data_IF_939502358387
#
_entry.id   IF_939502358387
#
_cell.length_a   1.000
_cell.length_b   1.000
_cell.length_c   1.000
_cell.angle_alpha   90.00
_cell.angle_beta   90.00
_cell.angle_gamma   90.00
#
_symmetry.space_group_name_H-M   'P 1'
#
loop_
_entity.id
_entity.type
_entity.pdbx_description
1 polymer ?
#
# COMPACT_ATOMS: atom_id res chain seq x y z
N UNK A 1 21.89 -16.90 1.37
CA UNK A 1 21.82 -17.21 3.05
C UNK A 1 20.84 -18.32 3.67
N UNK A 2 21.44 -19.61 4.07
CA UNK A 2 20.72 -20.64 4.84
C UNK A 2 19.56 -19.38 6.00
N UNK A 3 18.16 -19.25 5.15
CA UNK A 3 17.20 -18.93 6.73
C UNK A 3 17.93 -20.21 7.80
N UNK A 4 17.55 -19.31 8.97
CA UNK A 4 17.86 -20.09 10.15
C UNK A 4 16.77 -20.96 9.90
N UNK A 5 16.87 -22.27 10.59
CA UNK A 5 16.00 -23.26 10.48
C UNK A 5 15.47 -22.58 12.20
N UNK A 6 13.56 -22.00 11.88
CA UNK A 6 13.09 -22.19 12.94
C UNK A 6 12.38 -23.08 13.79
N UNK A 7 13.62 -23.33 15.08
CA UNK A 7 12.94 -24.80 15.69
C UNK A 7 11.37 -24.10 16.68
N UNK A 8 10.47 -24.50 16.19
CA UNK A 8 8.62 -23.59 16.99
C UNK A 8 8.72 -24.11 18.31
N UNK A 9 8.41 -23.73 19.24
CA UNK A 9 8.35 -24.08 20.71
C UNK A 9 7.14 -25.03 20.87
N UNK A 10 6.00 -24.47 19.60
CA UNK A 10 4.80 -25.10 19.62
C UNK A 10 5.31 -26.42 18.65
N UNK A 11 4.36 -27.62 18.38
CA UNK A 11 4.59 -28.63 17.83
C UNK A 11 3.17 -28.55 16.28
N UNK A 12 2.41 -28.04 17.03
CA UNK A 12 1.64 -27.48 15.71
C UNK A 12 1.48 -26.53 15.64
N UNK A 13 0.85 -25.72 14.56
CA UNK A 13 0.62 -24.19 14.31
C UNK A 13 -0.92 -24.10 15.06
N UNK A 14 -1.39 -22.79 15.26
CA UNK A 14 -2.43 -22.39 15.67
C UNK A 14 -3.75 -22.45 14.53
N UNK A 15 -4.43 -23.54 14.87
CA UNK A 15 -5.32 -23.43 14.31
C UNK A 15 -6.65 -21.70 13.55
N UNK A 16 -6.35 -21.24 14.45
CA UNK A 16 -6.65 -19.74 14.53
C UNK A 16 -5.55 -18.61 14.82
N UNK A 17 -5.21 -17.90 13.83
CA UNK A 17 -3.90 -16.98 13.43
C UNK A 17 -3.99 -16.09 14.74
N UNK A 18 -3.17 -15.48 14.96
CA UNK A 18 -3.53 -14.16 15.80
C UNK A 18 -2.96 -13.13 14.23
N UNK A 19 -4.25 -12.15 14.52
CA UNK A 19 -3.81 -11.22 13.21
C UNK A 19 -3.46 -9.78 13.87
N UNK A 20 -1.95 -9.08 13.61
CA UNK A 20 -1.89 -7.88 14.00
C UNK A 20 -2.62 -7.02 13.32
N UNK A 21 -2.97 -6.10 14.18
CA UNK A 21 -4.27 -5.15 13.86
C UNK A 21 -4.01 -3.98 13.07
N UNK A 22 -2.26 -3.43 12.93
CA UNK A 22 -1.89 -2.75 12.27
C UNK A 22 -1.09 -3.06 10.54
N UNK A 23 -0.51 -4.17 11.00
CA UNK A 23 0.17 -4.71 9.72
C UNK A 23 -0.69 -6.04 8.95
N UNK A 24 -1.95 -6.11 10.08
CA UNK A 24 -2.92 -7.28 8.92
C UNK A 24 -2.22 -8.44 8.78
N UNK A 25 -0.94 -8.54 9.36
CA UNK A 25 0.19 -10.22 9.18
C UNK A 25 -0.46 -11.00 10.33
N UNK A 26 -1.28 -12.34 9.49
CA UNK A 26 -1.38 -13.41 10.27
C UNK A 26 -0.27 -14.19 10.82
N UNK A 27 0.24 -14.58 11.94
CA UNK A 27 1.22 -15.56 12.42
C UNK A 27 0.02 -16.69 12.94
N UNK A 28 1.32 -17.96 12.82
CA UNK A 28 0.31 -18.89 13.45
C UNK A 28 1.39 -19.55 14.91
N UNK A 29 2.40 -18.98 14.87
CA UNK A 29 3.50 -19.68 15.70
C UNK A 29 4.03 -17.97 16.74
N UNK A 30 4.27 -18.81 17.90
CA UNK A 30 5.11 -17.90 18.79
C UNK A 30 6.02 -17.23 18.00
N UNK A 31 6.95 -18.14 17.29
CA UNK A 31 8.24 -17.51 16.52
C UNK A 31 7.80 -16.30 15.54
N UNK A 32 6.89 -16.26 15.06
CA UNK A 32 6.66 -15.71 13.66
C UNK A 32 5.90 -14.45 14.48
N UNK A 33 5.23 -14.63 15.80
CA UNK A 33 5.10 -13.48 16.55
C UNK A 33 6.26 -12.61 16.90
N UNK A 34 7.32 -13.43 17.18
CA UNK A 34 8.48 -12.82 17.98
C UNK A 34 9.41 -12.16 16.32
N UNK A 35 9.24 -12.51 15.09
CA UNK A 35 9.45 -12.14 13.93
C UNK A 35 8.76 -10.82 13.50
N UNK A 36 7.59 -11.02 13.65
CA UNK A 36 6.76 -9.97 13.13
C UNK A 36 7.02 -8.59 14.49
N UNK A 37 6.81 -8.78 15.81
CA UNK A 37 7.06 -7.90 16.47
C UNK A 37 9.14 -7.43 16.84
N UNK A 38 9.77 -7.75 16.24
CA UNK A 38 11.24 -7.61 15.57
C UNK A 38 11.19 -6.30 14.96
N UNK A 39 10.65 -7.29 13.06
CA UNK A 39 10.83 -6.50 12.07
C UNK A 39 9.85 -5.14 12.13
N UNK A 40 8.48 -5.24 12.32
CA UNK A 40 7.65 -4.33 12.61
C UNK A 40 7.14 -3.76 13.95
N UNK A 41 8.53 -3.76 14.89
CA UNK A 41 7.85 -3.39 16.47
C UNK A 41 7.18 -2.14 16.63
N UNK A 42 7.44 -1.33 15.81
CA UNK A 42 6.65 0.29 15.76
C UNK A 42 5.19 -0.01 15.63
N UNK A 43 4.84 -1.12 14.57
CA UNK A 43 2.99 -1.29 14.24
C UNK A 43 3.03 -2.25 15.71
N UNK A 44 3.71 -2.99 15.80
CA UNK A 44 3.24 -4.01 16.87
C UNK A 44 3.07 -3.37 18.60
N UNK A 45 3.30 -2.33 18.87
CA UNK A 45 3.48 -1.79 20.07
C UNK A 45 1.97 -1.88 20.61
N UNK A 46 0.60 -1.67 20.60
CA UNK A 46 -0.74 -1.79 20.93
C UNK A 46 -0.53 -3.12 20.82
N UNK A 47 -0.13 -4.38 19.95
CA UNK A 47 -0.44 -5.68 19.69
C UNK A 47 0.22 -6.34 21.04
N UNK A 48 1.68 -6.34 20.93
CA UNK A 48 2.12 -7.40 21.51
C UNK A 48 1.91 -7.74 23.09
N UNK A 49 1.65 -6.89 23.79
CA UNK A 49 0.59 -6.75 25.15
C UNK A 49 -0.90 -6.83 25.28
N UNK A 50 -1.29 -7.16 24.61
CA UNK A 50 -3.17 -6.77 24.11
C UNK A 50 -3.46 -8.28 25.21
N UNK A 51 -4.60 -8.06 25.97
CA UNK A 51 -5.08 -9.32 26.77
C UNK A 51 -5.29 -10.32 25.09
N UNK A 52 -6.40 -9.78 24.08
CA UNK A 52 -6.27 -10.76 23.12
C UNK A 52 -5.27 -11.58 22.58
N UNK A 53 -4.02 -10.95 22.14
CA UNK A 53 -2.77 -11.91 21.91
C UNK A 53 -2.31 -12.60 23.16
N UNK A 54 -2.21 -12.47 24.15
CA UNK A 54 -1.83 -13.52 25.39
C UNK A 54 -3.21 -14.07 25.27
N UNK A 55 -4.25 -13.74 25.37
CA UNK A 55 -5.20 -15.41 25.08
C UNK A 55 -5.39 -15.86 24.08
N UNK A 56 -4.36 -15.14 22.68
CA UNK A 56 -4.41 -15.97 21.43
C UNK A 56 -3.13 -17.58 21.86
N UNK A 57 -1.90 -16.67 22.50
CA UNK A 57 -0.94 -17.23 23.34
C UNK A 57 -1.56 -18.47 24.23
N UNK A 58 -2.34 -18.31 25.24
CA UNK A 58 -2.84 -19.60 26.06
C UNK A 58 -3.76 -20.17 25.13
N UNK A 59 -4.85 -19.71 24.45
CA UNK A 59 -6.22 -20.88 23.81
C UNK A 59 -5.45 -21.37 23.06
N UNK A 60 -4.85 -20.89 21.74
CA UNK A 60 -4.63 -21.52 20.86
C UNK A 60 -3.61 -21.85 20.49
N UNK A 61 -2.08 -21.38 21.31
CA UNK A 61 -0.57 -21.95 20.78
C UNK A 61 -0.81 -22.66 21.94
N UNK A 62 -1.60 -22.93 23.43
CA UNK A 62 -1.47 -23.79 24.34
C UNK A 62 0.13 -23.56 25.08
N UNK A 63 0.62 -22.26 25.32
CA UNK A 63 1.92 -21.81 26.34
C UNK A 63 1.46 -21.37 27.17
N UNK A 64 0.62 -22.03 28.10
CA UNK A 64 0.31 -21.04 29.39
C UNK A 64 1.41 -20.27 29.96
N UNK A 65 2.52 -21.23 29.90
CA UNK A 65 4.18 -20.88 30.35
C UNK A 65 4.64 -19.37 29.80
N UNK A 66 3.98 -19.37 28.44
CA UNK A 66 4.76 -18.03 27.68
C UNK A 66 3.61 -16.77 28.03
N UNK A 67 2.46 -17.21 27.86
CA UNK A 67 1.54 -16.33 28.25
C UNK A 67 1.29 -15.57 29.63
N UNK A 68 1.86 -16.42 30.67
CA UNK A 68 1.90 -16.38 32.04
C UNK A 68 3.27 -14.66 31.83
N UNK A 69 4.53 -15.30 31.18
CA UNK A 69 5.61 -14.19 31.04
C UNK A 69 5.50 -12.94 30.42
N UNK A 70 4.57 -13.01 29.69
CA UNK A 70 4.21 -11.96 28.60
C UNK A 70 3.43 -11.21 29.48
N UNK A 71 2.35 -11.78 30.44
CA UNK A 71 1.84 -11.60 31.02
C UNK A 71 2.25 -10.26 32.25
N UNK A 72 3.36 -11.07 32.46
CA UNK A 72 4.06 -10.37 33.89
C UNK A 72 4.78 -8.94 33.13
N UNK A 73 5.14 -8.86 31.87
CA UNK A 73 5.96 -7.86 31.49
C UNK A 73 5.15 -6.39 31.24
N UNK A 74 3.63 -6.26 31.20
CA UNK A 74 2.90 -5.83 31.11
C UNK A 74 3.33 -4.65 32.71
N UNK A 75 3.96 -5.04 33.49
CA UNK A 75 4.20 -4.83 35.06
C UNK A 75 5.49 -3.29 34.60
N UNK A 76 6.33 -3.82 33.64
CA UNK A 76 7.59 -2.94 33.20
C UNK A 76 7.07 -1.29 32.47
N UNK A 77 8.16 -0.19 33.39
CA UNK A 77 7.45 0.83 32.69
C UNK A 77 7.57 1.28 31.38
N UNK A 78 9.09 0.80 30.63
CA UNK A 78 9.30 0.91 29.41
C UNK A 78 8.96 0.32 28.64
N UNK A 79 8.50 1.01 27.61
CA UNK A 79 8.64 0.50 26.08
C UNK A 79 9.81 -1.03 25.54
N UNK A 80 11.07 -0.43 26.09
CA UNK A 80 12.19 -0.96 25.96
C UNK A 80 12.16 -2.39 26.71
N UNK A 81 11.94 -1.87 27.78
CA UNK A 81 12.07 -3.17 28.99
C UNK A 81 10.68 -4.41 28.64
N UNK A 82 9.88 -3.89 28.19
CA UNK A 82 8.51 -4.48 27.48
C UNK A 82 8.69 -5.32 26.63
N UNK A 83 8.76 -4.97 25.04
CA UNK A 83 9.37 -5.32 23.80
C UNK A 83 10.60 -6.39 23.68
N UNK A 84 12.34 -5.73 24.70
CA UNK A 84 13.09 -6.55 24.64
C UNK A 84 13.14 -7.94 25.39
N UNK A 85 12.30 -7.91 26.61
CA UNK A 85 12.11 -8.68 27.67
C UNK A 85 11.20 -9.95 26.28
N UNK A 86 9.80 -9.36 25.67
CA UNK A 86 8.94 -10.21 24.97
C UNK A 86 10.28 -10.95 23.99
N UNK A 87 10.91 -10.14 23.63
CA UNK A 87 12.04 -10.53 21.96
C UNK A 87 12.79 -12.02 22.48
N UNK A 88 13.22 -11.53 24.18
CA UNK A 88 14.18 -12.35 24.82
C UNK A 88 13.49 -13.85 25.26
N UNK A 89 12.17 -14.37 25.36
CA UNK A 89 11.17 -15.40 25.50
C UNK A 89 11.83 -16.94 25.09
N UNK A 90 12.50 -16.14 23.32
CA UNK A 90 12.73 -17.06 22.90
C UNK A 90 14.44 -16.95 21.94
N UNK A 91 15.49 -17.95 21.84
CA UNK A 91 16.49 -17.68 21.34
C UNK A 91 16.74 -17.21 19.56
N UNK A 92 15.58 -16.76 19.16
CA UNK A 92 15.39 -16.45 17.87
C UNK A 92 16.53 -15.19 17.58
N UNK A 93 16.82 -14.04 18.42
CA UNK A 93 17.58 -13.10 18.57
C UNK A 93 18.94 -13.24 18.81
N UNK A 94 19.69 -12.88 18.30
CA UNK A 94 21.33 -12.85 18.94
C UNK A 94 21.08 -11.61 20.10
N UNK A 95 22.37 -11.89 20.83
CA UNK A 95 22.31 -11.13 21.96
C UNK A 95 23.07 -8.94 21.12
N UNK A 96 23.20 -9.20 20.12
CA UNK A 96 24.34 -8.43 19.25
C UNK A 96 22.39 -7.68 18.39
N UNK A 97 21.64 -8.41 18.00
CA UNK A 97 20.40 -7.77 17.58
C UNK A 97 19.52 -6.97 18.91
N UNK A 98 19.33 -7.74 19.77
CA UNK A 98 18.90 -6.99 20.93
C UNK A 98 19.31 -6.22 21.62
N UNK A 99 20.46 -6.01 21.51
CA UNK A 99 21.35 -4.55 22.13
C UNK A 99 20.97 -3.53 20.97
N UNK A 100 21.27 -3.86 19.80
CA UNK A 100 20.94 -2.93 18.83
C UNK A 100 19.30 -2.47 18.79
N UNK A 101 18.79 -3.35 19.21
CA UNK A 101 16.51 -2.44 18.54
C UNK A 101 17.24 -2.05 20.39
N UNK A 102 17.87 -1.94 21.18
CA UNK A 102 17.31 -1.90 22.90
C UNK A 102 18.13 0.34 22.77
N UNK A 103 18.91 -0.05 21.54
CA UNK A 103 19.67 1.49 21.75
C UNK A 103 18.39 2.35 20.95
N UNK A 104 17.77 1.96 19.77
CA UNK A 104 16.95 2.20 19.04
C UNK A 104 15.88 2.37 19.62
N UNK A 105 15.01 1.50 20.43
CA UNK A 105 13.62 1.88 21.52
C UNK A 105 14.05 3.10 22.47
N UNK A 106 15.34 3.28 23.07
CA UNK A 106 15.83 4.25 24.01
C UNK A 106 15.51 5.69 23.29
N UNK A 107 16.21 5.73 21.80
CA UNK A 107 16.36 7.03 21.47
C UNK A 107 14.94 7.32 21.22
N UNK A 108 13.88 6.33 20.93
CA UNK A 108 12.67 6.70 19.80
C UNK A 108 11.58 6.89 21.66
N UNK A 109 11.73 6.23 22.53
CA UNK A 109 11.20 6.90 23.71
C UNK A 109 11.46 8.27 24.46
N UNK A 110 12.62 8.80 24.09
CA UNK A 110 13.28 10.28 24.58
C UNK A 110 12.62 11.44 23.71
N UNK A 111 11.69 11.00 21.89
CA UNK A 111 11.19 11.18 21.20
C UNK A 111 9.82 11.97 21.76
N UNK A 112 9.70 13.32 21.11
CA UNK A 112 8.08 14.39 21.51
C UNK A 112 7.16 13.24 20.92
N UNK A 113 6.05 13.26 21.62
CA UNK A 113 4.82 12.11 21.38
C UNK A 113 4.64 12.13 19.66
N UNK A 114 4.19 13.35 18.82
CA UNK A 114 3.86 14.04 17.91
C UNK A 114 5.23 13.28 16.82
N UNK A 115 6.36 13.15 17.16
CA UNK A 115 7.43 12.65 17.07
C UNK A 115 7.09 11.29 16.49
N UNK A 116 6.87 10.53 17.70
CA UNK A 116 6.57 9.59 17.15
C UNK A 116 5.70 8.59 16.58
N UNK A 117 4.47 9.70 16.84
CA UNK A 117 2.96 9.14 15.70
C UNK A 117 3.34 9.45 14.51
N UNK A 118 4.01 10.31 13.88
CA UNK A 118 4.57 11.08 12.86
C UNK A 118 5.30 9.70 11.84
N UNK A 119 6.13 9.35 12.51
CA UNK A 119 7.53 7.96 12.69
C UNK A 119 6.89 6.66 12.34
N UNK A 120 5.51 6.23 13.02
CA UNK A 120 4.27 5.29 12.96
C UNK A 120 3.42 5.55 11.45
N UNK A 121 3.10 6.66 10.72
CA UNK A 121 2.28 7.39 9.76
C UNK A 121 3.47 6.70 8.98
N UNK A 122 4.66 7.54 9.17
CA UNK A 122 5.45 7.24 7.85
C UNK A 122 6.01 5.87 7.37
N UNK A 123 5.93 4.83 8.57
CA UNK A 123 6.18 3.30 8.38
C UNK A 123 4.79 2.66 7.23
N UNK A 124 3.83 3.17 7.78
CA UNK A 124 2.58 2.72 7.39
C UNK A 124 1.98 3.66 5.87
N UNK A 125 2.63 4.36 5.55
CA UNK A 125 3.49 4.78 4.28
C UNK A 125 3.93 4.17 3.49
N UNK A 126 5.36 3.59 3.73
CA UNK A 126 5.72 2.51 3.02
C UNK A 126 5.39 1.04 2.98
N UNK A 127 4.38 0.90 3.78
CA UNK A 127 3.89 -0.61 3.74
C UNK A 127 2.05 -0.37 3.34
N UNK A 128 2.23 0.96 2.46
CA UNK A 128 1.08 0.97 1.52
C UNK A 128 -0.67 0.88 2.78
N UNK A 129 -0.10 1.46 3.87
CA UNK A 129 -1.30 1.38 4.52
C UNK A 129 -1.95 2.93 4.76
N UNK A 130 -2.04 3.69 4.33
CA UNK A 130 -2.36 5.49 3.87
C UNK A 130 -3.65 5.87 5.11
N UNK A 131 -4.77 4.48 5.16
CA UNK A 131 -6.16 5.13 5.85
C UNK A 131 -5.27 5.09 7.21
N UNK A 132 -4.42 3.99 7.78
CA UNK A 132 -4.33 4.15 8.97
C UNK A 132 -2.62 5.21 9.20
N UNK A 133 -2.48 5.24 8.30
CA UNK A 133 -0.83 6.28 8.31
C UNK A 133 -1.65 7.69 8.57
N UNK A 134 -2.98 7.84 8.36
CA UNK A 134 -3.75 9.15 7.75
C UNK A 134 -3.99 9.44 9.48
N UNK A 135 -4.62 8.72 10.07
CA UNK A 135 -4.87 8.34 11.01
C UNK A 135 -4.07 8.77 12.15
N UNK A 136 -2.65 8.32 12.22
CA UNK A 136 -1.29 8.51 12.77
C UNK A 136 -0.90 9.63 12.64
N UNK A 137 -1.36 10.20 11.67
CA UNK A 137 -1.38 11.90 11.58
C UNK A 137 -1.79 13.22 12.27
N UNK A 138 -3.29 12.50 11.95
CA UNK A 138 -4.35 13.27 12.28
C UNK A 138 -4.12 13.35 14.31
N UNK A 139 -3.52 12.04 14.81
CA UNK A 139 -3.37 12.49 16.25
C UNK A 139 -1.93 13.05 16.94
N UNK A 140 -1.15 12.80 15.87
CA UNK A 140 -0.04 13.76 16.03
C UNK A 140 -0.21 15.27 15.71
N UNK A 141 -1.23 15.70 14.44
CA UNK A 141 -1.62 17.30 14.81
C UNK A 141 -2.06 17.58 16.32
N UNK A 142 -2.90 16.87 16.56
CA UNK A 142 -3.61 17.45 18.04
C UNK A 142 -2.51 18.03 18.78
N UNK A 143 -1.13 17.40 18.87
CA UNK A 143 -0.57 17.89 19.79
C UNK A 143 0.77 18.52 18.88
N UNK A 144 0.80 18.51 17.97
CA UNK A 144 1.75 19.98 17.28
C UNK A 144 1.36 19.91 15.92
N UNK A 145 1.41 21.00 15.39
CA UNK A 145 1.17 22.00 14.13
C UNK A 145 2.02 22.30 13.17
N UNK A 146 2.49 21.38 12.72
CA UNK A 146 3.90 21.94 10.91
C UNK A 146 3.51 21.67 9.77
N UNK A 147 4.28 22.57 9.33
CA UNK A 147 3.73 22.27 7.91
C UNK A 147 4.38 20.71 7.28
N UNK A 148 5.33 19.53 7.55
CA UNK A 148 5.76 18.69 7.48
C UNK A 148 4.52 17.61 7.93
N UNK A 149 3.70 17.68 8.74
CA UNK A 149 2.94 16.89 9.17
C UNK A 149 1.97 16.89 8.85
N UNK A 150 1.22 17.88 8.33
CA UNK A 150 0.40 18.73 7.40
C UNK A 150 0.41 18.13 5.99
N UNK A 151 1.76 18.13 5.46
CA UNK A 151 2.11 17.32 3.85
C UNK A 151 2.12 15.84 3.89
N UNK A 152 2.72 15.48 5.38
CA UNK A 152 2.33 13.79 5.01
C UNK A 152 1.15 13.10 5.10
N UNK A 153 0.77 14.40 6.15
CA UNK A 153 -0.77 13.73 5.90
C UNK A 153 -1.92 13.79 4.85
N UNK A 154 -1.56 15.07 4.13
CA UNK A 154 -2.28 15.58 2.87
C UNK A 154 -1.82 14.21 2.06
N UNK A 155 -0.92 13.85 2.06
CA UNK A 155 -0.09 12.60 1.17
C UNK A 155 -1.18 11.59 1.18
N UNK A 156 -1.40 11.24 2.65
CA UNK A 156 -1.51 10.02 2.67
C UNK A 156 -2.98 9.79 2.55
N UNK A 157 -3.91 10.73 2.50
CA UNK A 157 -5.48 11.54 1.89
C UNK A 157 -5.17 11.68 0.42
N UNK A 158 -4.04 11.89 -0.08
CA UNK A 158 -4.59 11.60 -1.53
C UNK A 158 -3.99 10.40 -2.24
N UNK A 159 -3.12 9.43 -1.29
CA UNK A 159 -3.25 8.18 -1.74
C UNK A 159 -5.04 7.68 -1.38
N UNK A 160 -5.81 7.68 -0.56
CA UNK A 160 -7.23 7.57 -0.03
C UNK A 160 -8.16 8.41 -1.64
N UNK A 161 -7.77 8.94 -2.26
CA UNK A 161 -8.84 9.35 -3.34
C UNK A 161 -9.39 10.07 -2.77
N UNK A 162 -9.14 11.32 -1.49
CA UNK A 162 -9.37 12.49 -1.10
C UNK A 162 -8.71 13.38 -1.11
N UNK A 163 -8.72 13.86 -2.46
CA UNK A 163 -7.69 15.21 -3.31
C UNK A 163 -8.14 16.39 -2.37
N UNK A 164 -9.45 16.79 -1.99
CA UNK A 164 -10.40 17.97 -2.04
C UNK A 164 -9.65 18.26 0.05
N UNK A 165 -9.80 17.33 0.58
CA UNK A 165 -9.37 17.50 1.98
C UNK A 165 -7.80 17.89 2.04
N UNK A 166 -7.23 16.84 1.10
CA UNK A 166 -5.40 17.16 0.85
C UNK A 166 -5.22 18.34 0.28
N UNK A 167 -6.01 19.22 -0.03
CA UNK A 167 -5.65 20.60 -0.38
C UNK A 167 -5.65 21.39 0.71
N UNK A 168 -7.01 21.09 1.39
CA UNK A 168 -7.39 22.13 2.41
C UNK A 168 -5.78 21.66 3.80
N UNK A 169 -5.51 20.85 4.06
CA UNK A 169 -4.52 20.56 4.54
C UNK A 169 -2.75 20.80 4.18
N UNK A 170 -2.76 21.16 2.76
CA UNK A 170 -1.77 22.15 1.93
C UNK A 170 -1.73 23.23 1.75
N UNK A 171 -2.77 23.56 1.78
CA UNK A 171 -3.16 25.04 1.42
C UNK A 171 -2.79 25.77 3.36
N UNK A 172 -2.91 24.83 4.17
CA UNK A 172 -2.80 25.22 5.90
C UNK A 172 -0.88 25.26 6.02
N UNK A 173 -0.60 24.35 5.39
CA UNK A 173 1.40 24.24 5.02
C UNK A 173 1.69 25.08 4.63
N UNK A 174 1.20 25.67 3.64
CA UNK A 174 1.74 26.67 2.63
C UNK A 174 1.06 28.31 3.23
N UNK A 175 0.73 28.09 4.32
CA UNK A 175 0.54 29.57 5.30
C UNK A 175 1.34 30.15 6.10
N UNK A 176 2.33 29.01 6.55
CA UNK A 176 3.34 29.61 7.28
C UNK A 176 4.52 30.07 7.02
N UNK A 177 5.56 30.54 7.35
CA UNK A 177 6.61 30.95 7.13
C UNK A 177 8.00 30.10 6.45
N UNK A 178 7.08 28.59 6.58
CA UNK A 178 8.28 27.66 6.02
C UNK A 178 7.54 26.77 4.69
N UNK A 179 6.86 27.66 4.13
CA UNK A 179 6.28 27.00 2.69
C UNK A 179 7.12 26.53 1.93
N UNK A 180 7.86 24.87 1.46
CA UNK A 180 8.58 24.98 0.49
C UNK A 180 7.74 24.69 -0.34
N UNK A 181 8.66 25.08 -2.13
CA UNK A 181 8.19 24.44 -3.26
C UNK A 181 7.42 23.10 -3.39
N UNK A 182 8.36 21.88 -2.27
CA UNK A 182 7.66 21.04 -2.42
C UNK A 182 6.16 20.80 -2.36
N UNK A 183 6.14 21.62 -0.86
CA UNK A 183 4.58 21.55 -0.37
C UNK A 183 3.26 22.19 -2.05
N UNK A 184 4.26 23.30 -2.33
CA UNK A 184 3.05 23.69 -3.37
C UNK A 184 3.21 22.85 -4.47
N UNK A 185 3.98 22.09 -5.09
CA UNK A 185 3.84 21.18 -5.74
C UNK A 185 3.01 20.12 -5.58
N UNK A 186 2.96 19.38 -4.18
CA UNK A 186 1.84 18.54 -3.76
C UNK A 186 0.14 19.23 -3.38
N UNK A 187 0.48 20.56 -3.69
CA UNK A 187 -0.44 21.33 -3.75
C UNK A 187 -1.31 21.34 -4.59
N UNK A 188 -0.41 21.45 -5.97
CA UNK A 188 -1.08 21.80 -7.42
C UNK A 188 -1.08 19.66 -7.57
N UNK A 189 -0.86 19.23 -7.49
CA UNK A 189 -1.59 17.90 -7.31
C UNK A 189 -2.55 17.74 -7.16
N UNK A 190 -2.91 18.05 -5.54
CA UNK A 190 -3.95 18.35 -4.81
C UNK A 190 -4.86 18.65 -5.74
N UNK A 191 -4.93 19.78 -6.23
CA UNK A 191 -5.92 20.85 -6.91
C UNK A 191 -6.65 19.74 -8.07
N UNK A 192 -5.14 19.18 -9.22
CA UNK A 192 -5.55 18.68 -9.91
C UNK A 192 -6.33 17.61 -9.58
N UNK A 193 -6.46 16.60 -9.02
CA UNK A 193 -7.28 15.01 -8.53
C UNK A 193 -8.82 16.00 -7.42
N UNK A 194 -8.74 17.13 -7.52
CA UNK A 194 -9.68 17.88 -6.55
C UNK A 194 -10.53 18.75 -7.92
N UNK A 195 -10.24 18.40 -9.34
CA UNK A 195 -10.71 19.07 -9.96
C UNK A 195 -10.74 20.58 -10.23
N UNK A 196 -9.67 21.45 -9.28
CA UNK A 196 -9.87 22.89 -9.19
C UNK A 196 -8.67 23.11 -10.11
N UNK A 197 -8.98 23.08 -11.02
CA UNK A 197 -8.25 23.26 -12.38
C UNK A 197 -7.56 24.45 -12.44
N UNK A 198 -8.36 26.19 -12.19
CA UNK A 198 -7.62 27.23 -12.01
C UNK A 198 -6.72 27.61 -11.21
N UNK A 199 -7.23 27.36 -10.14
CA UNK A 199 -5.92 27.08 -9.09
C UNK A 199 -4.97 26.11 -9.10
N UNK A 200 -4.71 24.99 -9.76
CA UNK A 200 -3.43 24.38 -10.32
C UNK A 200 -2.60 25.33 -11.45
N UNK A 201 -3.15 25.62 -12.30
CA UNK A 201 -3.21 26.42 -13.13
C UNK A 201 -2.04 27.79 -12.60
N UNK A 202 -2.97 28.60 -11.79
CA UNK A 202 -2.08 29.63 -11.39
C UNK A 202 -0.91 29.10 -10.57
N UNK A 203 -1.42 28.37 -9.52
CA UNK A 203 -0.04 27.87 -8.46
C UNK A 203 1.69 27.31 -9.96
N UNK A 204 0.85 26.76 -9.98
CA UNK A 204 2.09 26.06 -11.32
C UNK A 204 2.79 26.95 -12.10
N UNK A 205 2.31 27.73 -12.76
CA UNK A 205 2.34 29.17 -13.09
C UNK A 205 3.57 30.28 -12.97
N UNK A 206 2.99 30.53 -11.08
CA UNK A 206 3.56 31.05 -10.45
C UNK A 206 5.45 30.07 -9.68
N UNK A 207 4.87 29.01 -9.48
CA UNK A 207 5.91 28.16 -9.85
C UNK A 207 7.09 28.11 -10.48
N UNK A 208 6.93 27.82 -12.54
CA UNK A 208 7.28 27.65 -13.53
C UNK A 208 8.27 29.30 -13.55
N UNK A 209 7.91 29.90 -13.03
CA UNK A 209 8.48 31.02 -13.33
C UNK A 209 10.40 31.77 -12.69
N UNK A 210 10.61 30.34 -11.92
CA UNK A 210 11.99 30.04 -11.30
C UNK A 210 12.59 29.16 -11.76
N UNK A 211 12.25 27.88 -11.97
CA UNK A 211 12.63 26.86 -12.46
C UNK A 211 11.59 25.65 -13.28
N UNK A 212 11.81 24.97 -13.91
CA UNK A 212 11.44 23.86 -14.19
C UNK A 212 11.93 22.29 -13.58
N UNK A 213 11.39 21.48 -13.83
CA UNK A 213 11.35 19.85 -13.37
C UNK A 213 10.57 18.99 -14.19
N UNK A 214 11.26 18.16 -13.72
CA UNK A 214 10.61 16.42 -14.19
C UNK A 214 9.13 16.48 -13.52
N UNK A 215 9.19 16.70 -12.68
CA UNK A 215 8.06 16.82 -11.40
C UNK A 215 6.79 17.80 -12.32
N UNK A 216 7.31 18.84 -12.55
CA UNK A 216 6.16 20.25 -12.97
C UNK A 216 5.76 19.77 -14.35
N UNK A 217 6.68 19.12 -15.60
CA UNK A 217 6.31 19.13 -16.17
C UNK A 217 4.98 17.42 -16.33
N UNK A 218 5.36 17.01 -15.87
CA UNK A 218 4.65 15.69 -14.78
C UNK A 218 3.10 16.34 -14.21
N UNK A 219 3.07 17.63 -13.30
CA UNK A 219 1.84 18.02 -12.92
C UNK A 219 0.96 18.72 -14.24
N UNK A 220 1.83 19.50 -14.52
CA UNK A 220 1.21 19.89 -16.49
C UNK A 220 0.38 18.73 -17.04
N UNK A 221 1.62 17.85 -17.26
CA UNK A 221 0.89 16.69 -18.01
C UNK A 221 -0.29 16.21 -17.23
N UNK A 222 -0.18 15.87 -16.29
CA UNK A 222 -1.66 15.49 -15.41
C UNK A 222 -2.46 16.36 -15.36
N UNK A 223 -2.68 17.47 -15.38
CA UNK A 223 -3.65 18.96 -15.55
C UNK A 223 -4.22 18.77 -16.98
N UNK A 224 -3.42 18.98 -18.20
CA UNK A 224 -3.65 18.51 -19.33
C UNK A 224 -4.65 17.28 -19.39
N UNK A 225 -4.19 16.19 -18.89
CA UNK A 225 -5.09 14.78 -18.90
C UNK A 225 -6.34 14.83 -18.05
N UNK A 226 -6.60 15.22 -17.03
CA UNK A 226 -7.93 15.34 -16.12
C UNK A 226 -8.74 16.55 -17.10
N UNK A 227 -8.16 17.58 -17.52
CA UNK A 227 -9.01 18.39 -18.56
C UNK A 227 -9.38 17.81 -19.66
N UNK A 228 -9.06 16.32 -20.19
CA UNK A 228 -9.25 15.39 -21.33
C UNK A 228 -8.63 15.97 -22.62
N UNK A 229 -7.34 16.65 -22.26
CA UNK A 229 -6.60 17.27 -23.33
C UNK A 229 -5.29 16.10 -23.31
N UNK A 230 -5.38 15.07 -23.68
CA UNK A 230 -4.84 13.76 -23.91
C UNK A 230 -3.36 13.71 -24.59
N UNK A 231 -3.77 14.93 -25.90
CA UNK A 231 -2.37 14.80 -26.62
C UNK A 231 -1.45 15.89 -26.09
N UNK A 232 -2.06 17.27 -25.26
CA UNK A 232 -1.11 17.92 -24.75
C UNK A 232 -0.56 17.60 -23.47
N UNK A 233 -1.16 16.73 -22.51
CA UNK A 233 -0.80 15.83 -21.94
C UNK A 233 0.29 14.87 -22.04
N UNK A 234 0.34 14.21 -23.06
CA UNK A 234 1.63 12.97 -23.72
C UNK A 234 2.81 14.24 -24.35
N UNK A 235 2.36 15.29 -24.75
CA UNK A 235 3.75 16.22 -24.67
C UNK A 235 4.68 17.29 -23.73
N UNK A 236 3.30 17.36 -22.53
CA UNK A 236 4.47 17.06 -21.22
C UNK A 236 5.08 16.33 -20.57
N UNK A 237 4.02 15.25 -20.50
CA UNK A 237 4.59 13.65 -19.53
C UNK A 237 5.87 13.50 -20.38
N UNK A 238 5.90 13.47 -22.37
CA UNK A 238 7.52 13.29 -22.64
C UNK A 238 8.48 14.29 -22.15
N UNK A 239 8.43 15.54 -22.46
CA UNK A 239 9.45 16.25 -21.34
C UNK A 239 9.88 15.84 -19.96
N UNK A 240 8.74 15.38 -18.65
CA UNK A 240 8.78 14.72 -17.58
C UNK A 240 9.66 13.86 -17.84
N UNK A 241 9.60 12.39 -18.65
CA UNK A 241 10.07 10.93 -19.10
C UNK A 241 11.83 11.83 -19.37
N UNK A 242 11.96 13.08 -20.25
CA UNK A 242 13.22 13.35 -20.77
C UNK A 242 13.85 13.79 -19.45
N UNK A 243 13.52 14.67 -18.93
CA UNK A 243 14.14 15.48 -17.55
C UNK A 243 14.43 14.30 -16.61
N UNK A 244 13.74 13.04 -16.62
CA UNK A 244 14.21 11.91 -15.54
C UNK A 244 13.28 10.59 -15.82
N UNK A 245 14.08 9.83 -16.71
CA UNK A 245 13.18 7.85 -16.96
C UNK A 245 13.06 7.67 -15.86
N UNK A 246 12.07 8.66 -14.57
CA UNK A 246 12.20 7.44 -13.61
C UNK A 246 10.63 6.76 -14.21
N UNK A 247 10.09 5.24 -13.49
CA UNK A 247 9.25 4.89 -13.36
C UNK A 247 7.81 5.07 -13.57
N UNK A 248 7.57 5.89 -12.41
CA UNK A 248 6.20 6.65 -12.46
C UNK A 248 6.03 7.41 -13.49
N UNK A 249 6.87 8.30 -14.02
CA UNK A 249 6.37 8.92 -15.18
C UNK A 249 6.10 8.59 -16.81
N UNK A 250 7.42 7.18 -16.68
CA UNK A 250 6.72 6.32 -17.91
C UNK A 250 5.90 5.90 -17.85
N UNK A 251 5.26 5.13 -16.95
CA UNK A 251 4.02 3.97 -16.58
C UNK A 251 2.99 5.42 -16.74
N UNK A 252 2.99 6.74 -16.65
CA UNK A 252 1.45 7.71 -17.14
C UNK A 252 2.10 8.08 -18.48
N UNK A 253 2.95 7.85 -19.04
CA UNK A 253 2.95 8.46 -20.22
C UNK A 253 2.61 7.66 -21.11
N UNK A 254 2.83 6.40 -20.90
CA UNK A 254 2.10 4.83 -21.15
C UNK A 254 0.26 5.25 -21.67
N UNK A 255 -0.19 5.19 -20.10
CA UNK A 255 -1.43 5.51 -19.84
C UNK A 255 -1.79 6.97 -20.91
N UNK A 256 -1.60 7.86 -21.13
CA UNK A 256 -1.56 8.79 -21.83
C UNK A 256 -1.72 8.41 -23.36
N UNK A 257 -1.15 7.47 -23.91
CA UNK A 257 -0.97 6.67 -25.19
C UNK A 257 -1.90 5.88 -25.21
N UNK A 258 -2.35 4.89 -24.44
CA UNK A 258 -3.82 4.16 -24.09
C UNK A 258 -4.81 5.15 -24.53
N UNK A 259 -4.90 5.86 -23.54
CA UNK A 259 -6.35 6.60 -23.71
C UNK A 259 -6.05 7.70 -25.58
N UNK A 260 -4.84 6.90 -25.94
CA UNK A 260 -5.24 8.11 -27.29
C UNK A 260 -5.33 6.33 -28.39
N UNK A 261 -5.42 5.65 -27.77
CA UNK A 261 -5.08 4.41 -28.52
C UNK A 261 -4.13 4.36 -29.59
N UNK A 262 -2.72 5.01 -28.99
CA UNK A 262 -1.42 4.57 -29.49
C UNK A 262 -0.59 3.58 -29.12
N UNK A 263 -0.85 2.42 -28.80
CA UNK A 263 -0.66 1.50 -28.50
C UNK A 263 1.01 1.22 -28.65
N UNK A 264 1.72 1.51 -29.94
CA UNK A 264 2.75 1.34 -30.04
C UNK A 264 3.78 2.32 -29.41
N UNK A 265 2.94 3.18 -29.15
CA UNK A 265 3.57 4.36 -28.34
C UNK A 265 3.51 4.19 -27.18
N UNK A 266 2.60 3.49 -26.76
CA UNK A 266 2.71 3.26 -25.02
C UNK A 266 3.81 2.03 -24.76
N UNK A 267 3.89 1.23 -25.27
CA UNK A 267 5.26 0.18 -25.27
C UNK A 267 6.38 1.11 -25.43
N UNK A 268 6.57 1.71 -26.28
CA UNK A 268 7.99 2.33 -27.04
C UNK A 268 8.29 3.20 -25.56
N UNK A 269 7.12 3.85 -24.91
CA UNK A 269 7.38 4.57 -24.00
C UNK A 269 7.93 3.63 -22.71
N UNK A 270 7.16 2.54 -22.22
CA UNK A 270 7.22 1.42 -21.13
C UNK A 270 8.80 0.79 -21.51
N UNK A 271 9.08 0.84 -22.87
CA UNK A 271 10.29 0.21 -23.21
C UNK A 271 11.49 1.29 -22.83
N UNK A 272 10.94 2.36 -22.15
CA UNK A 272 12.16 3.28 -21.50
C UNK A 272 12.54 2.86 -19.50
N UNK A 273 11.90 2.24 -19.73
CA UNK A 273 11.71 1.96 -17.59
C UNK A 273 13.22 0.92 -17.92
N UNK A 274 14.01 1.15 -16.86
CA UNK A 274 14.96 0.34 -16.65
C UNK A 274 14.76 -0.57 -15.69
N UNK A 275 13.64 -0.97 -15.02
CA UNK A 275 13.23 -1.89 -14.06
C UNK A 275 12.09 -2.82 -14.96
N UNK A 276 12.68 -3.65 -14.97
CA UNK A 276 11.83 -5.35 -15.93
C UNK A 276 11.09 -5.82 -15.18
N UNK A 277 10.77 -5.67 -13.63
CA UNK A 277 10.40 -6.06 -12.77
C UNK A 277 8.74 -6.78 -13.11
N UNK A 278 8.12 -7.02 -11.71
CA UNK A 278 6.69 -6.97 -11.91
C UNK A 278 5.65 -6.21 -12.62
N UNK A 279 6.31 -5.07 -11.86
CA UNK A 279 4.77 -3.86 -12.44
C UNK A 279 5.10 -3.45 -13.80
N UNK A 280 6.62 -3.39 -14.77
CA UNK A 280 6.40 -3.31 -16.02
C UNK A 280 5.91 -4.35 -17.10
N UNK A 281 5.52 -5.98 -16.08
CA UNK A 281 5.15 -7.18 -17.18
C UNK A 281 3.28 -6.72 -17.00
N UNK A 282 2.97 -6.13 -15.52
CA UNK A 282 1.52 -5.77 -15.81
C UNK A 282 1.71 -4.81 -16.69
N UNK A 283 2.22 -3.76 -16.51
CA UNK A 283 1.84 -2.70 -17.32
C UNK A 283 2.16 -2.94 -19.07
N UNK A 284 2.64 -3.89 -19.66
CA UNK A 284 2.98 -4.66 -20.93
C UNK A 284 1.77 -5.44 -20.94
N UNK A 285 1.13 -5.61 -20.04
CA UNK A 285 -0.20 -7.05 -20.19
C UNK A 285 -1.18 -6.12 -20.65
N UNK A 286 -1.94 -4.83 -19.46
CA UNK A 286 -2.62 -4.15 -19.77
C UNK A 286 -2.45 -3.19 -21.33
N UNK A 287 -1.64 -2.88 -21.61
CA UNK A 287 -1.35 -2.39 -22.98
C UNK A 287 -1.55 -3.39 -24.34
N UNK A 288 -1.03 -4.32 -23.90
CA UNK A 288 -1.49 -5.79 -24.98
C UNK A 288 -2.80 -5.88 -25.10
N UNK A 289 -3.49 -5.97 -23.69
CA UNK A 289 -5.00 -6.64 -23.44
C UNK A 289 -6.01 -5.58 -23.94
N UNK A 290 -5.53 -3.92 -23.72
CA UNK A 290 -6.04 -2.71 -24.47
C UNK A 290 -5.86 -2.88 -25.74
N UNK A 291 -5.05 -3.21 -26.47
CA UNK A 291 -5.07 -3.55 -27.81
C UNK A 291 -5.73 -4.34 -28.83
N UNK A 292 -6.22 -5.51 -27.79
CA UNK A 292 -6.65 -6.66 -28.04
C UNK A 292 -5.83 -8.08 -28.06
N UNK A 293 -4.63 -7.73 -28.12
CA UNK A 293 -3.89 -8.80 -28.06
C UNK A 293 -3.97 -10.05 -26.93
N UNK A 294 -4.49 -10.43 -26.17
CA UNK A 294 -4.90 -10.99 -25.06
C UNK A 294 -4.23 -11.92 -25.22
N UNK A 295 -4.10 -12.92 -25.83
CA UNK A 295 -2.57 -14.51 -25.75
C UNK A 295 -1.54 -13.68 -25.33
N UNK A 296 -0.97 -12.49 -26.37
CA UNK A 296 0.38 -11.85 -25.34
C UNK A 296 0.72 -11.22 -24.14
N UNK A 297 -0.98 -10.64 -24.02
CA UNK A 297 -0.87 -10.20 -22.58
C UNK A 297 -1.51 -11.14 -21.04
N UNK A 298 -1.95 -12.17 -21.45
CA UNK A 298 -1.61 -13.63 -20.97
C UNK A 298 -0.09 -13.98 -20.68
N UNK A 299 0.76 -14.17 -21.66
CA UNK A 299 2.06 -14.49 -21.53
C UNK A 299 2.68 -13.79 -20.21
N UNK A 300 2.60 -12.18 -20.37
CA UNK A 300 3.32 -11.51 -19.48
C UNK A 300 2.61 -11.72 -18.43
N UNK A 301 1.54 -12.08 -17.81
CA UNK A 301 0.87 -12.24 -16.77
C UNK A 301 1.82 -13.41 -15.97
N UNK A 302 2.03 -14.49 -17.05
CA UNK A 302 2.61 -15.79 -16.64
C UNK A 302 4.10 -15.97 -16.77
N UNK A 303 4.95 -14.81 -17.34
CA UNK A 303 6.06 -14.72 -16.83
C UNK A 303 6.36 -13.95 -15.62
N UNK A 304 5.05 -12.89 -15.22
CA UNK A 304 5.57 -12.40 -14.18
C UNK A 304 5.29 -13.46 -12.71
N UNK A 305 4.15 -14.70 -12.99
CA UNK A 305 3.67 -15.11 -11.90
C UNK A 305 5.52 -16.79 -11.93
N UNK A 306 5.79 -17.00 -12.89
CA UNK A 306 6.96 -17.78 -12.55
C UNK A 306 8.38 -16.80 -11.78
N UNK A 307 8.29 -15.14 -11.59
CA UNK A 307 9.02 -14.99 -11.07
C UNK A 307 8.31 -14.77 -9.68
N UNK A 308 7.30 -14.38 -9.35
CA UNK A 308 6.51 -14.21 -8.19
C UNK A 308 5.15 -15.00 -7.89
N UNK A 309 4.71 -16.23 -7.66
CA UNK A 309 3.90 -16.72 -7.77
C UNK A 309 2.71 -16.33 -6.78
N UNK A 310 3.05 -15.42 -5.54
CA UNK A 310 2.31 -14.73 -4.36
C UNK A 310 2.08 -13.34 -5.06
N UNK A 311 1.89 -13.28 -6.28
CA UNK A 311 1.44 -11.69 -6.71
C UNK A 311 0.15 -12.06 -7.05
N UNK A 312 -0.76 -11.27 -6.35
CA UNK A 312 -2.16 -11.15 -6.68
C UNK A 312 -2.39 -10.75 -7.69
N UNK A 313 -1.81 -8.94 -8.42
CA UNK A 313 -1.98 -8.78 -9.16
C UNK A 313 -2.22 -9.07 -10.50
N UNK A 314 -0.98 -10.11 -10.54
CA UNK A 314 -0.40 -11.32 -11.80
C UNK A 314 -1.44 -12.28 -11.90
N UNK A 315 -2.56 -12.57 -10.67
CA UNK A 315 -3.46 -13.64 -10.93
C UNK A 315 -4.91 -12.91 -11.26
N UNK A 316 -5.09 -11.98 -10.80
CA UNK A 316 -5.96 -11.09 -10.92
C UNK A 316 -5.79 -10.30 -12.60
N UNK A 317 -5.11 -9.71 -13.16
CA UNK A 317 -4.86 -9.62 -14.83
C UNK A 317 -4.51 -10.91 -15.38
N UNK A 318 -4.25 -12.26 -15.22
CA UNK A 318 -4.48 -14.06 -15.96
C UNK A 318 -5.62 -13.44 -16.23
N UNK A 319 -6.46 -13.69 -15.16
CA UNK A 319 -7.97 -13.96 -14.87
C UNK A 319 -8.83 -13.19 -15.88
N UNK A 320 -8.47 -12.04 -15.93
CA UNK A 320 -9.26 -11.37 -16.42
C UNK A 320 -8.44 -11.40 -18.11
N UNK A 321 -7.53 -11.42 -18.55
CA UNK A 321 -6.83 -11.39 -20.19
C UNK A 321 -7.73 -13.23 -20.42
N UNK A 322 -7.68 -14.20 -19.43
CA UNK A 322 -8.46 -15.69 -19.96
C UNK A 322 -9.65 -15.33 -20.14
N UNK A 323 -10.53 -14.85 -19.00
CA UNK A 323 -11.77 -14.58 -19.65
C UNK A 323 -11.92 -13.34 -20.70
N UNK A 324 -11.48 -12.81 -20.95
CA UNK A 324 -11.68 -12.05 -22.28
C UNK A 324 -11.44 -12.84 -23.33
N UNK A 325 -10.66 -13.30 -23.53
CA UNK A 325 -9.91 -14.62 -24.23
C UNK A 325 -11.19 -15.32 -24.84
N UNK A 326 -12.28 -15.23 -23.63
CA UNK A 326 -13.10 -16.67 -24.13
C UNK A 326 -12.82 -18.48 -23.32
N UNK A 327 -11.64 -18.32 -22.55
CA UNK A 327 -11.38 -19.42 -21.26
C UNK A 327 -11.95 -18.97 -19.89
N UNK A 328 -13.02 -19.61 -19.60
CA UNK A 328 -13.33 -18.30 -18.24
C UNK A 328 -13.11 -19.89 -17.30
N UNK A 329 -12.42 -21.31 -17.36
CA UNK A 329 -12.03 -22.64 -16.91
C UNK A 329 -10.94 -21.85 -16.51
N UNK A 330 -10.05 -21.88 -17.04
CA UNK A 330 -8.62 -21.38 -16.48
C UNK A 330 -8.63 -19.80 -15.94
N UNK A 331 -9.45 -19.30 -16.74
CA UNK A 331 -9.81 -17.91 -15.51
C UNK A 331 -10.19 -18.09 -13.81
N UNK A 332 -10.87 -18.84 -13.90
CA UNK A 332 -11.52 -19.18 -12.73
C UNK A 332 -10.50 -19.97 -12.08
N UNK A 333 -9.54 -20.63 -12.59
CA UNK A 333 -8.32 -21.49 -11.23
C UNK A 333 -7.67 -20.16 -11.36
N UNK A 334 -7.01 -19.37 -12.00
CA UNK A 334 -6.51 -17.93 -11.75
C UNK A 334 -7.10 -16.93 -10.86
N UNK A 335 -8.18 -16.69 -10.51
CA UNK A 335 -8.99 -16.00 -9.60
C UNK A 335 -8.86 -16.76 -8.35
N UNK A 336 -9.20 -18.72 -8.21
CA UNK A 336 -9.17 -19.18 -7.07
C UNK A 336 -7.52 -18.54 -6.40
N UNK A 337 -6.34 -18.85 -7.46
CA UNK A 337 -5.04 -18.91 -6.74
C UNK A 337 -5.07 -17.30 -6.09
N UNK A 338 -5.74 -16.56 -6.39
CA UNK A 338 -5.11 -14.96 -5.95
C UNK A 338 -6.08 -15.10 -4.64
N UNK A 339 -7.34 -15.25 -4.55
CA UNK A 339 -8.26 -15.67 -3.93
C UNK A 339 -7.68 -16.53 -2.35
N UNK A 340 -6.74 -17.87 -2.51
CA UNK A 340 -6.00 -18.29 -2.15
C UNK A 340 -5.18 -18.05 -1.19
N UNK A 341 -4.55 -16.96 -1.61
CA UNK A 341 -3.61 -15.66 -1.08
C UNK A 341 -3.93 -14.77 -0.19
N UNK A 342 -5.02 -14.40 -0.60
CA UNK A 342 -6.04 -13.20 -0.02
C UNK A 342 -7.61 -13.55 -0.40
N UNK A 343 -8.07 -13.96 0.60
CA UNK A 343 -9.59 -14.16 0.41
C UNK A 343 -10.24 -13.15 0.26
N UNK A 344 -10.12 -12.23 0.87
CA UNK A 344 -10.64 -11.07 1.27
C UNK A 344 -10.70 -9.85 0.13
N UNK A 345 -9.67 -10.13 -0.98
CA UNK A 345 -8.99 -9.30 -1.77
C UNK A 345 -10.42 -8.72 -2.83
N UNK A 346 -10.50 -7.99 -2.72
CA UNK A 346 -12.19 -7.48 -3.55
C UNK A 346 -12.21 -7.37 -5.18
N UNK A 347 -11.00 -6.76 -5.32
CA UNK A 347 -10.52 -7.42 -7.25
C UNK A 347 -10.63 -8.44 -7.69
N UNK A 348 -10.04 -9.58 -6.53
CA UNK A 348 -10.04 -10.96 -6.89
C UNK A 348 -11.57 -11.36 -6.90
N UNK A 349 -12.17 -11.29 -5.84
CA UNK A 349 -13.92 -11.17 -5.79
C UNK A 349 -14.41 -10.59 -6.42
N UNK A 350 -14.32 -9.69 -7.37
CA UNK A 350 -15.51 -8.82 -8.39
C UNK A 350 -15.04 -9.68 -9.70
N UNK A 351 -13.82 -10.11 -10.18
CA UNK A 351 -12.93 -10.53 -11.00
C UNK A 351 -13.64 -11.93 -11.03
N UNK A 352 -13.67 -13.09 -10.10
CA UNK A 352 -14.71 -13.74 -10.01
C UNK A 352 -16.22 -13.96 -10.22
N UNK A 353 -16.84 -12.95 -9.50
CA UNK A 353 -18.18 -12.32 -10.29
C UNK A 353 -18.80 -12.43 -11.17
N UNK A 354 -17.52 -11.80 -12.01
CA UNK A 354 -17.58 -11.70 -13.65
C UNK A 354 -17.48 -12.74 -13.97
N UNK A 355 -16.13 -13.82 -14.00
CA UNK A 355 -16.16 -15.09 -14.28
C UNK A 355 -17.39 -16.20 -14.35
N UNK A 356 -17.82 -16.06 -13.00
CA UNK A 356 -19.12 -16.58 -12.88
C UNK A 356 -20.30 -16.25 -13.78
N UNK A 357 -20.52 -15.52 -14.28
CA UNK A 357 -21.53 -14.76 -14.91
C UNK A 357 -21.30 -14.71 -16.49
N UNK A 358 -20.27 -15.32 -16.77
CA UNK A 358 -19.82 -15.68 -18.22
C UNK A 358 -19.77 -17.28 -17.89
N UNK A 359 -19.75 -18.27 -17.17
CA UNK A 359 -20.04 -19.38 -16.62
C UNK A 359 -21.35 -19.69 -16.58
N UNK A 360 -22.08 -18.85 -16.91
CA UNK A 360 -23.82 -18.94 -16.73
C UNK A 360 -24.28 -19.20 -15.28
N UNK A 361 -23.04 -18.85 -14.29
CA UNK A 361 -23.47 -19.17 -12.64
C UNK A 361 -24.20 -18.09 -12.49
N UNK A 362 -25.48 -17.44 -12.71
CA UNK A 362 -25.78 -16.28 -12.61
C UNK A 362 -26.65 -16.34 -10.65
N UNK A 363 -27.11 -17.38 -10.04
CA UNK A 363 -27.08 -17.37 -8.95
C UNK A 363 -25.35 -17.23 -7.55
N UNK A 364 -24.55 -17.85 -8.52
CA UNK A 364 -23.04 -17.23 -7.54
C UNK A 364 -23.03 -16.07 -8.05
N UNK A 365 -23.14 -15.29 -9.28
CA UNK A 365 -22.29 -13.90 -9.29
C UNK A 365 -23.27 -13.11 -8.54
N UNK A 366 -24.81 -13.62 -8.38
CA UNK A 366 -25.64 -12.08 -7.96
C UNK A 366 -24.99 -12.45 -6.54
N UNK A 367 -24.41 -13.69 -6.02
CA UNK A 367 -24.29 -13.62 -4.13
C UNK A 367 -22.93 -13.01 -3.72
N UNK A 368 -22.21 -13.24 -5.02
CA UNK A 368 -20.72 -12.51 -4.82
C UNK A 368 -21.09 -10.87 -5.09
N UNK A 369 -21.78 -10.57 -5.80
CA UNK A 369 -21.80 -8.76 -5.91
C UNK A 369 -22.52 -8.18 -4.25
N UNK A 370 -23.40 -9.38 -4.21
CA UNK A 370 -24.33 -8.41 -2.92
C UNK A 370 -23.22 -8.99 -1.81
N UNK A 371 -22.80 -10.02 -1.45
CA UNK A 371 -20.94 -9.81 -0.50
C UNK A 371 -20.76 -8.76 -0.28
N UNK A 372 -20.16 -8.37 -2.00
CA UNK A 372 -19.02 -7.34 -2.28
C UNK A 372 -19.35 -6.14 -1.52
N UNK A 373 -20.32 -5.74 -1.97
CA UNK A 373 -21.62 -5.00 -1.17
C UNK A 373 -22.03 -4.25 -0.30
N UNK A 374 -21.42 -5.56 0.25
CA UNK A 374 -22.09 -5.74 2.17
C UNK A 374 -20.48 -5.58 2.81
N UNK A 375 -20.11 -5.79 2.66
CA UNK A 375 -18.46 -5.27 2.66
C UNK A 375 -18.17 -4.20 2.55
N UNK A 376 -18.19 -3.58 1.20
CA UNK A 376 -18.32 -1.94 1.43
C UNK A 376 -19.11 -1.61 2.33
N UNK A 377 -20.52 -1.41 2.15
CA UNK A 377 -21.19 -0.73 3.31
C UNK A 377 -20.59 -1.27 4.59
N UNK A 378 -20.36 -2.09 4.90
CA UNK A 378 -19.56 -2.02 6.12
C UNK A 378 -18.36 -1.45 6.40
N UNK A 379 -17.93 -1.55 5.58
CA UNK A 379 -16.17 -0.56 5.55
C UNK A 379 -16.52 0.83 5.84
N UNK A 380 -17.58 1.64 4.51
CA UNK A 380 -17.83 2.64 4.75
C UNK A 380 -18.30 3.35 5.93
N UNK A 381 -19.16 2.54 7.02
CA UNK A 381 -19.85 2.81 8.20
C UNK A 381 -18.63 2.74 9.16
N UNK A 382 -17.51 2.18 9.41
CA UNK A 382 -16.28 2.04 10.47
C UNK A 382 -15.66 3.46 9.89
N UNK A 383 -15.35 3.69 8.49
CA UNK A 383 -15.07 5.02 8.68
C UNK A 383 -15.60 5.99 8.50
N UNK A 384 -16.86 6.24 8.73
CA UNK A 384 -17.47 7.62 8.88
C UNK A 384 -18.37 7.53 10.98
N UNK A 385 -18.25 6.38 11.38
CA UNK A 385 -18.15 6.48 12.94
C UNK A 385 -17.21 6.67 13.81
N UNK A 386 -16.00 7.35 13.13
CA UNK A 386 -15.35 7.58 13.64
C UNK A 386 -14.46 8.60 13.30
#
# INVERSE_FOLDING_TARGET
>A
MALPLLLCLSQDEAANPYRFRITNIRVYSFEEAIYHCYHYWKESIDDFLSEEFIDWIKKDLRLDYLATRVQALKKLDSLTERLTGFLSLTDYLSRQELVGLRRQLRDWETRMEWERLKERGDNLMTLNHPDKAYSFYKKALTLEENPRLLNNAALSLLQLDRPAEAASLLEKALSGRQGSRHIALNLAEAYIYAHQFEKAEELLLNLGQRESSAHMDYLHGELEFQKGNAIAAADYMKKAVAWEADDHYIYRLADVYMQLKQWDKALDALERSKNRGLNFLIKQGEILASEGKLNEAVACMENGLEKDPKCIELWIGLASYLRMSGQPGRAYEAVNNALNIDPENQRALLEQAKTEKIQGNEKQHHKLIQDILQRFKDRYREVTTH
#
